data_IF_194972263275
#
_entry.id   IF_194972263275
#
_cell.length_a   1.000
_cell.length_b   1.000
_cell.length_c   1.000
_cell.angle_alpha   90.00
_cell.angle_beta   90.00
_cell.angle_gamma   90.00
#
_symmetry.space_group_name_H-M   'P 1'
#
loop_
_entity.id
_entity.type
_entity.pdbx_description
1 polymer ?
#
# COMPACT_ATOMS: atom_id res chain seq x y z
N UNK A 1 35.38 16.70 19.25
CA UNK A 1 36.56 16.50 19.99
C UNK A 1 37.34 17.45 21.02
N UNK A 2 37.83 16.62 22.36
CA UNK A 2 38.17 16.67 23.51
C UNK A 2 39.11 17.41 22.89
N UNK A 3 39.38 18.33 24.43
CA UNK A 3 41.38 19.03 24.40
C UNK A 3 42.18 18.12 24.47
N UNK A 4 42.06 16.85 24.83
CA UNK A 4 43.13 16.22 25.21
C UNK A 4 43.57 15.48 23.56
N UNK A 5 42.91 15.34 22.97
CA UNK A 5 43.29 14.91 20.96
C UNK A 5 43.88 16.31 20.87
N UNK A 6 43.55 17.88 20.56
CA UNK A 6 44.41 18.66 20.32
C UNK A 6 46.07 18.80 21.00
N UNK A 7 45.97 18.26 22.35
CA UNK A 7 47.15 18.63 22.84
C UNK A 7 48.39 17.61 22.48
N UNK A 8 47.62 16.34 22.38
CA UNK A 8 48.42 15.52 21.61
C UNK A 8 49.28 15.99 20.14
N UNK A 9 48.47 16.38 19.28
CA UNK A 9 49.20 17.15 18.23
C UNK A 9 49.58 18.47 17.82
N UNK A 10 49.80 19.61 19.02
CA UNK A 10 49.90 20.88 18.88
C UNK A 10 51.37 20.64 18.35
N UNK A 11 52.35 19.83 18.43
CA UNK A 11 53.94 20.34 17.97
C UNK A 11 54.01 19.49 16.64
N UNK A 12 53.14 19.12 15.84
CA UNK A 12 53.08 18.37 14.78
C UNK A 12 54.09 19.12 14.09
N UNK A 13 55.69 19.01 13.38
CA UNK A 13 56.11 19.64 12.40
C UNK A 13 55.93 19.62 10.86
N UNK A 14 55.12 18.60 10.41
CA UNK A 14 54.27 18.60 9.58
C UNK A 14 52.88 18.33 9.16
N UNK A 15 52.26 19.07 8.02
CA UNK A 15 50.82 18.27 8.62
C UNK A 15 50.65 17.03 7.78
N UNK A 16 51.65 16.44 7.21
CA UNK A 16 51.41 14.99 6.45
C UNK A 16 52.04 14.19 7.46
N UNK A 17 52.77 14.55 8.23
CA UNK A 17 53.12 13.61 9.63
C UNK A 17 52.03 13.02 10.51
N UNK A 18 51.30 14.65 10.52
CA UNK A 18 49.98 14.58 11.50
C UNK A 18 49.00 13.59 10.61
N UNK A 19 48.95 13.76 9.55
CA UNK A 19 47.65 13.12 8.88
C UNK A 19 48.10 11.01 9.39
N UNK A 20 49.49 10.76 9.16
CA UNK A 20 49.58 9.44 8.59
C UNK A 20 49.53 8.84 10.20
N UNK A 21 49.78 9.96 11.40
CA UNK A 21 49.49 9.37 12.86
C UNK A 21 48.20 9.68 12.77
N UNK A 22 47.27 10.24 12.94
CA UNK A 22 46.17 10.49 12.87
C UNK A 22 45.25 9.08 12.17
N UNK A 23 45.71 8.47 10.82
CA UNK A 23 45.48 7.75 10.01
C UNK A 23 46.13 6.03 10.86
N UNK A 24 47.38 6.18 11.68
CA UNK A 24 46.94 4.85 12.02
C UNK A 24 47.23 4.81 13.64
N UNK A 25 46.24 6.12 14.42
CA UNK A 25 46.01 5.91 15.73
C UNK A 25 44.51 5.72 15.57
N UNK A 26 43.42 6.21 14.51
CA UNK A 26 42.63 6.59 14.23
C UNK A 26 41.60 5.73 13.52
N UNK A 27 42.64 5.26 12.33
CA UNK A 27 42.05 5.23 10.99
C UNK A 27 41.94 3.30 10.78
N UNK A 28 42.14 2.95 12.18
CA UNK A 28 41.52 1.36 12.48
C UNK A 28 39.60 1.97 12.25
N UNK A 29 39.56 0.18 10.91
CA UNK A 29 38.29 0.17 10.29
C UNK A 29 36.69 0.70 11.33
N UNK A 30 36.64 1.28 10.21
CA UNK A 30 34.90 1.83 10.55
C UNK A 30 33.98 0.53 10.42
N UNK A 31 34.56 -1.14 10.88
CA UNK A 31 33.96 -1.84 10.83
C UNK A 31 32.73 -1.92 12.14
N UNK A 32 33.10 -1.72 13.41
CA UNK A 32 31.96 -1.01 14.83
C UNK A 32 30.67 -0.17 13.97
N UNK A 33 31.35 0.80 13.58
CA UNK A 33 30.03 1.82 12.88
C UNK A 33 29.22 1.35 11.43
N UNK A 34 29.58 0.68 10.66
CA UNK A 34 29.26 -0.07 10.06
C UNK A 34 28.56 -1.32 10.47
N UNK A 35 28.65 -2.05 11.40
CA UNK A 35 28.13 -2.71 12.10
C UNK A 35 26.73 -1.80 12.90
N UNK A 36 26.62 -0.98 13.22
CA UNK A 36 26.02 -0.19 13.69
C UNK A 36 24.80 0.36 12.76
N UNK A 37 25.45 0.64 11.67
CA UNK A 37 24.48 1.32 10.62
C UNK A 37 23.50 0.09 10.10
N UNK A 38 24.23 -1.17 9.65
CA UNK A 38 23.87 -2.58 9.53
C UNK A 38 22.48 -2.98 9.88
N UNK A 39 22.94 -3.12 11.41
CA UNK A 39 22.41 -2.97 12.41
C UNK A 39 20.61 -2.21 12.41
N UNK A 40 20.70 -1.03 12.62
CA UNK A 40 20.15 0.04 12.20
C UNK A 40 19.18 -0.07 10.73
N UNK A 41 19.54 -0.40 9.46
CA UNK A 41 18.95 -0.60 8.69
C UNK A 41 18.04 -1.57 8.55
N UNK A 42 18.83 -2.88 9.22
CA UNK A 42 17.87 -3.90 9.65
C UNK A 42 16.44 -3.69 10.83
N UNK A 43 16.56 -3.19 11.65
CA UNK A 43 15.76 -3.16 13.03
C UNK A 43 14.97 -1.81 12.68
N UNK A 44 15.19 -0.77 11.77
CA UNK A 44 14.22 0.32 11.22
C UNK A 44 12.70 -0.10 10.50
N UNK A 45 11.42 -0.01 10.98
CA UNK A 45 10.35 -0.33 10.45
C UNK A 45 9.60 0.95 10.52
N UNK A 46 8.71 1.16 9.54
CA UNK A 46 8.25 2.44 9.31
C UNK A 46 7.13 2.47 10.30
N UNK A 47 6.44 1.86 11.57
CA UNK A 47 5.45 2.04 12.26
C UNK A 47 4.86 2.74 12.37
N UNK A 48 4.46 4.02 12.90
CA UNK A 48 3.48 5.00 12.74
C UNK A 48 3.82 6.24 11.94
N UNK A 49 5.64 6.07 11.32
CA UNK A 49 5.97 6.93 10.86
C UNK A 49 5.22 7.09 9.00
N UNK A 50 5.26 8.44 8.60
CA UNK A 50 4.85 8.33 7.22
C UNK A 50 5.86 7.57 6.22
N UNK A 51 5.32 7.13 5.01
CA UNK A 51 6.10 6.07 4.12
C UNK A 51 7.51 7.07 3.82
N UNK A 52 7.20 8.61 3.64
CA UNK A 52 8.10 9.70 3.52
C UNK A 52 9.16 9.74 4.30
N UNK A 53 8.82 9.74 5.39
CA UNK A 53 9.63 9.94 6.68
C UNK A 53 10.77 8.52 6.69
N UNK A 54 10.42 7.84 6.72
CA UNK A 54 10.53 5.87 6.82
C UNK A 54 11.92 6.04 5.86
N UNK A 55 11.34 6.31 4.45
CA UNK A 55 12.33 6.24 3.26
C UNK A 55 13.68 6.90 3.25
N UNK A 56 13.23 8.15 3.72
CA UNK A 56 14.22 9.53 3.96
C UNK A 56 15.34 8.98 5.09
N UNK A 57 14.73 8.29 6.39
CA UNK A 57 16.07 7.82 7.25
C UNK A 57 16.19 6.52 6.80
N UNK A 58 15.96 5.81 5.90
CA UNK A 58 16.73 4.35 5.21
C UNK A 58 17.66 5.04 4.19
N UNK A 59 17.52 6.15 3.62
CA UNK A 59 18.24 6.92 2.93
C UNK A 59 19.13 7.24 3.28
N UNK A 60 19.38 7.97 4.29
CA UNK A 60 20.17 8.06 4.93
C UNK A 60 21.39 7.42 5.48
N UNK A 61 20.70 6.14 6.05
CA UNK A 61 22.11 5.10 6.17
C UNK A 61 22.55 4.36 5.52
N UNK A 62 22.18 4.32 4.38
CA UNK A 62 22.72 4.16 2.72
C UNK A 62 23.60 4.57 2.27
N UNK A 63 22.99 5.67 2.38
CA UNK A 63 24.30 7.08 2.05
C UNK A 63 25.35 7.33 2.86
N UNK A 64 25.01 7.01 4.15
CA UNK A 64 26.01 7.07 5.16
C UNK A 64 26.94 5.66 4.92
N UNK A 65 26.12 4.65 4.43
CA UNK A 65 26.83 3.01 4.65
C UNK A 65 27.77 2.96 3.46
N UNK A 66 27.51 4.24 2.43
CA UNK A 66 28.07 3.95 0.94
C UNK A 66 29.39 4.96 1.22
N UNK A 67 29.21 6.14 2.24
CA UNK A 67 30.51 6.77 2.49
C UNK A 67 31.73 6.03 3.60
N UNK A 68 30.97 5.20 4.25
CA UNK A 68 32.21 4.53 4.80
C UNK A 68 32.76 3.40 4.10
N UNK A 69 32.01 2.88 3.04
CA UNK A 69 32.64 1.67 2.03
C UNK A 69 32.25 1.73 0.82
N UNK A 70 32.58 2.64 0.25
CA UNK A 70 32.53 2.50 -1.24
C UNK A 70 32.44 1.95 -2.13
N UNK A 71 31.79 1.49 -2.70
CA UNK A 71 31.63 0.67 -3.66
C UNK A 71 32.64 0.65 -4.80
N UNK A 72 33.40 -0.56 -4.50
CA UNK A 72 34.69 -0.50 -5.88
C UNK A 72 34.77 0.36 -6.67
N UNK A 73 34.81 1.68 -7.45
CA UNK A 73 34.76 2.35 -8.26
C UNK A 73 35.89 1.50 -9.13
N UNK A 74 35.88 1.18 -10.73
CA UNK A 74 36.95 1.53 -11.54
C UNK A 74 37.58 2.43 -11.41
N UNK A 75 39.35 2.22 -11.42
CA UNK A 75 39.66 3.38 -11.36
C UNK A 75 40.11 4.31 -12.62
N UNK A 76 39.53 4.05 -13.68
CA UNK A 76 39.31 4.61 -14.82
C UNK A 76 38.38 5.58 -15.16
N UNK A 77 38.16 6.05 -13.74
CA UNK A 77 36.81 7.50 -13.09
C UNK A 77 35.61 7.89 -14.67
N UNK A 78 35.49 6.44 -15.49
CA UNK A 78 34.44 6.83 -16.78
C UNK A 78 34.20 5.52 -17.71
N UNK A 79 34.71 4.38 -16.64
CA UNK A 79 34.20 3.30 -17.53
C UNK A 79 32.94 2.91 -17.91
N UNK A 80 32.29 2.48 -19.00
CA UNK A 80 30.99 2.16 -19.88
C UNK A 80 31.52 0.27 -19.04
N UNK A 81 32.34 -0.27 -17.95
CA UNK A 81 32.67 -1.27 -18.20
C UNK A 81 31.32 -1.81 -17.55
N UNK A 82 30.94 -3.44 -18.14
CA UNK A 82 29.84 -3.90 -17.16
C UNK A 82 30.26 -4.57 -15.68
N UNK A 83 31.51 -4.54 -15.44
CA UNK A 83 32.32 -5.39 -14.62
C UNK A 83 31.64 -4.87 -12.91
N UNK A 84 31.15 -3.61 -12.50
CA UNK A 84 30.80 -2.72 -11.41
C UNK A 84 29.30 -3.04 -11.70
N UNK A 85 28.43 -3.31 -12.97
CA UNK A 85 27.12 -3.20 -13.43
C UNK A 85 26.07 -4.14 -12.42
N UNK A 86 26.58 -5.41 -12.28
CA UNK A 86 26.46 -6.33 -11.30
C UNK A 86 26.15 -6.20 -10.04
N UNK A 87 27.35 -5.92 -9.30
CA UNK A 87 27.66 -5.27 -8.09
C UNK A 87 26.22 -3.96 -7.25
N UNK A 88 25.88 -2.94 -8.67
CA UNK A 88 25.69 -1.82 -8.39
C UNK A 88 23.74 -2.71 -8.33
N UNK A 89 23.29 -3.63 -9.48
CA UNK A 89 21.83 -4.28 -9.53
C UNK A 89 21.95 -4.92 -7.97
N UNK A 90 22.70 -5.47 -7.96
CA UNK A 90 22.56 -6.59 -6.51
C UNK A 90 22.45 -5.60 -5.11
N UNK A 91 23.08 -3.99 -5.01
CA UNK A 91 22.83 -3.26 -3.78
C UNK A 91 21.72 -2.61 -4.06
N UNK A 92 20.92 -2.02 -5.25
CA UNK A 92 19.75 -1.62 -5.50
C UNK A 92 18.43 -2.52 -5.23
N UNK A 93 18.37 -4.16 -5.19
CA UNK A 93 18.04 -4.54 -4.95
C UNK A 93 18.31 -5.25 -3.32
N UNK A 94 18.96 -4.89 -2.46
CA UNK A 94 19.19 -5.10 -1.15
C UNK A 94 18.61 -3.84 -0.81
N UNK A 95 18.31 -2.67 -1.24
CA UNK A 95 17.47 -1.64 -0.67
C UNK A 95 16.19 -1.59 -1.07
N UNK A 96 15.77 -2.17 -2.06
CA UNK A 96 14.37 -2.59 -2.44
C UNK A 96 14.22 -3.86 -1.57
N UNK A 97 14.78 -4.36 -0.77
CA UNK A 97 14.19 -5.66 0.01
C UNK A 97 14.34 -5.19 1.36
N UNK A 98 15.29 -4.30 1.48
CA UNK A 98 15.07 -3.92 3.01
C UNK A 98 13.85 -2.90 3.45
N UNK A 99 13.76 -1.59 2.30
CA UNK A 99 12.53 -1.16 2.78
C UNK A 99 10.94 -1.88 2.72
N UNK A 100 10.96 -2.83 1.46
CA UNK A 100 9.75 -3.55 1.32
C UNK A 100 9.32 -4.46 2.83
N UNK A 101 10.45 -4.45 3.75
CA UNK A 101 10.55 -6.02 4.62
C UNK A 101 9.88 -4.82 6.22
N UNK A 102 10.27 -3.73 5.93
CA UNK A 102 9.71 -2.59 7.23
C UNK A 102 9.08 -1.92 7.32
N UNK A 103 7.66 -2.14 5.84
CA UNK A 103 7.07 -1.04 5.67
C UNK A 103 5.27 -1.80 6.76
N UNK A 104 4.94 -0.93 7.04
CA UNK A 104 3.92 -1.54 7.83
C UNK A 104 2.67 -2.24 7.10
N UNK A 105 2.03 -2.94 8.07
CA UNK A 105 0.85 -3.71 7.54
C UNK A 105 -0.54 -3.27 6.38
N UNK A 106 -0.39 -2.17 6.40
CA UNK A 106 -1.32 -1.36 5.74
C UNK A 106 -1.04 -2.16 3.83
N UNK A 107 0.53 -1.28 3.85
CA UNK A 107 0.79 -1.97 2.51
C UNK A 107 1.38 -3.30 2.09
N UNK A 108 0.78 -4.12 2.99
CA UNK A 108 1.08 -5.18 2.17
C UNK A 108 0.61 -5.69 1.74
N UNK A 109 -0.34 -5.29 0.85
CA UNK A 109 -0.58 -5.43 -0.75
C UNK A 109 -0.44 -5.14 -2.01
N UNK A 110 0.43 -3.86 -1.59
CA UNK A 110 1.27 -3.18 -2.70
C UNK A 110 2.97 -4.51 -2.30
N UNK A 111 3.14 -4.47 -1.14
CA UNK A 111 4.20 -5.28 -1.05
C UNK A 111 4.16 -6.06 -2.06
N UNK A 112 3.33 -7.16 -1.76
CA UNK A 112 3.23 -8.46 -2.45
C UNK A 112 3.12 -8.09 -3.73
N UNK A 113 2.09 -7.26 -4.51
CA UNK A 113 2.28 -6.62 -6.27
C UNK A 113 3.52 -6.48 -6.67
N UNK A 114 4.21 -5.52 -5.55
CA UNK A 114 5.49 -5.18 -6.41
C UNK A 114 6.54 -7.04 -6.60
N UNK A 115 6.39 -7.29 -5.05
CA UNK A 115 7.73 -8.74 -5.15
C UNK A 115 6.72 -9.49 -6.08
N UNK A 116 6.02 -9.77 -7.08
CA UNK A 116 5.30 -10.31 -7.99
C UNK A 116 5.76 -10.33 -9.52
N UNK A 117 6.67 -8.59 -9.34
CA UNK A 117 7.26 -7.80 -10.74
C UNK A 117 8.43 -8.94 -11.19
N UNK A 118 8.51 -9.01 -13.12
CA UNK A 118 9.80 -9.33 -13.02
C UNK A 118 9.77 -8.79 -14.34
N UNK A 119 10.59 -7.90 -14.73
CA UNK A 119 12.10 -7.62 -13.24
C UNK A 119 11.69 -6.67 -12.58
N UNK A 120 12.25 -7.10 -11.80
CA UNK A 120 12.40 -6.10 -9.94
C UNK A 120 12.55 -4.97 -10.13
N UNK A 121 11.16 -4.05 -9.59
CA UNK A 121 11.57 -2.52 -9.75
C UNK A 121 12.51 -1.91 -8.73
N UNK A 122 13.29 -0.56 -9.59
CA UNK A 122 14.39 -0.23 -8.17
C UNK A 122 13.54 0.32 -7.22
N UNK A 123 13.88 0.91 -6.16
CA UNK A 123 13.61 1.29 -5.10
C UNK A 123 12.94 2.52 -5.02
N UNK A 124 13.73 3.50 -6.01
CA UNK A 124 12.64 4.43 -6.44
C UNK A 124 11.30 4.33 -7.16
N UNK A 125 11.15 3.60 -8.05
CA UNK A 125 9.96 3.05 -8.62
C UNK A 125 8.84 2.66 -7.48
N UNK A 126 9.49 1.34 -6.47
CA UNK A 126 8.68 0.99 -5.46
C UNK A 126 7.95 2.05 -4.37
N UNK A 127 9.16 3.03 -4.26
CA UNK A 127 8.71 3.99 -3.19
C UNK A 127 7.79 5.03 -4.37
N UNK A 128 7.54 5.26 -5.48
CA UNK A 128 6.67 6.15 -6.01
C UNK A 128 5.16 4.80 -6.35
N UNK A 129 5.62 4.05 -6.33
CA UNK A 129 3.97 3.00 -6.91
C UNK A 129 3.70 2.88 -5.33
N UNK A 130 3.90 2.73 -4.12
CA UNK A 130 3.70 3.04 -2.35
C UNK A 130 2.59 4.32 -2.51
N UNK A 131 3.61 5.66 -2.49
CA UNK A 131 3.11 6.62 -2.13
C UNK A 131 1.80 7.21 -3.25
N UNK A 132 1.95 6.52 -4.36
CA UNK A 132 -0.19 6.65 -4.94
C UNK A 132 -0.74 5.76 -4.31
N UNK A 133 0.08 4.52 -3.84
CA UNK A 133 -1.74 3.73 -3.19
C UNK A 133 -1.72 4.77 -1.40
N UNK A 134 -0.86 5.17 -0.79
CA UNK A 134 -1.22 6.30 0.17
C UNK A 134 -2.00 7.22 -0.19
N UNK A 135 -1.56 7.76 -0.99
CA UNK A 135 -2.70 8.93 -1.72
C UNK A 135 -3.96 8.19 -2.23
N UNK A 136 -4.28 7.45 -2.66
CA UNK A 136 -5.17 6.82 -2.66
C UNK A 136 -6.14 6.72 -1.80
N UNK A 137 -5.05 5.80 -0.43
CA UNK A 137 -6.04 5.44 0.15
C UNK A 137 -6.80 6.85 1.17
N UNK A 138 -5.99 8.02 1.22
CA UNK A 138 -6.43 8.98 1.73
C UNK A 138 -7.56 9.78 1.46
N UNK A 139 -7.95 9.57 -0.07
CA UNK A 139 -9.01 9.92 -0.69
C UNK A 139 -10.30 8.47 -0.29
N UNK A 140 -10.12 7.66 -0.35
CA UNK A 140 -11.09 6.59 -0.05
C UNK A 140 -11.60 6.79 1.34
N UNK A 141 -10.94 7.10 2.80
CA UNK A 141 -11.00 7.51 3.81
C UNK A 141 -11.70 8.45 4.14
N UNK A 142 -11.14 10.10 3.14
CA UNK A 142 -12.33 10.94 3.64
C UNK A 142 -13.55 10.89 3.05
N UNK A 143 -13.64 9.69 1.61
CA UNK A 143 -15.34 9.79 1.19
C UNK A 143 -15.77 8.65 2.28
N UNK A 144 -15.17 7.59 2.96
CA UNK A 144 -15.72 6.71 4.12
C UNK A 144 -16.47 7.88 5.31
N UNK A 145 -16.24 8.84 5.79
CA UNK A 145 -15.86 9.61 6.89
C UNK A 145 -17.32 10.58 6.39
N UNK A 146 -17.38 10.95 4.94
CA UNK A 146 -18.62 12.12 4.62
C UNK A 146 -20.03 10.97 4.26
N UNK A 147 -19.96 9.63 4.38
CA UNK A 147 -20.95 8.88 4.25
C UNK A 147 -21.31 8.10 5.49
N UNK A 148 -20.93 8.13 6.65
CA UNK A 148 -21.12 7.77 8.02
C UNK A 148 -21.39 9.06 8.37
N UNK A 149 -21.43 10.06 8.22
CA UNK A 149 -21.86 11.02 8.42
C UNK A 149 -23.40 11.80 7.67
N UNK A 150 -23.55 11.09 7.12
CA UNK A 150 -24.67 11.25 6.00
C UNK A 150 -25.36 10.17 7.02
N UNK A 151 -25.24 9.47 6.97
CA UNK A 151 -26.24 8.87 7.91
C UNK A 151 -27.18 9.00 9.20
N UNK A 152 -26.06 9.56 9.87
CA UNK A 152 -26.68 10.53 11.47
C UNK A 152 -27.51 11.83 11.16
N UNK A 153 -27.25 12.41 10.10
CA UNK A 153 -28.50 13.43 9.18
C UNK A 153 -29.53 12.68 9.11
N UNK A 154 -29.76 11.85 8.66
CA UNK A 154 -31.39 11.24 8.34
C UNK A 154 -32.09 10.56 9.47
N UNK A 155 -31.55 11.06 10.58
CA UNK A 155 -32.70 10.90 12.05
C UNK A 155 -33.00 11.92 13.19
N UNK A 156 -32.73 13.36 12.87
CA UNK A 156 -33.12 14.63 13.71
C UNK A 156 -33.81 15.25 13.15
N UNK A 157 -34.77 15.00 12.20
CA UNK A 157 -36.18 16.36 12.28
C UNK A 157 -36.89 15.04 12.20
N UNK A 158 -37.92 15.33 13.49
CA UNK A 158 -39.91 15.52 13.01
C UNK A 158 -40.33 15.02 14.12
N UNK A 159 -40.17 16.77 14.60
CA UNK A 159 -41.91 16.50 15.51
C UNK A 159 -42.74 17.84 15.30
N UNK A 160 -43.48 17.97 14.11
CA UNK A 160 -44.97 18.33 14.38
C UNK A 160 -45.66 18.57 12.79
N UNK A 161 -46.51 17.60 12.83
CA UNK A 161 -47.46 18.20 11.96
C UNK A 161 -47.54 17.81 10.63
N UNK A 162 -48.12 17.08 9.67
CA UNK A 162 -49.21 16.83 9.36
C UNK A 162 -49.35 16.26 7.50
N UNK A 163 -49.76 15.32 7.32
CA UNK A 163 -50.17 14.64 5.68
C UNK A 163 -48.87 13.86 5.93
N UNK A 164 -49.54 12.63 5.59
CA UNK A 164 -49.15 11.22 5.77
C UNK A 164 -48.19 10.85 4.27
N UNK A 165 -46.71 10.67 4.23
CA UNK A 165 -45.94 9.60 3.91
C UNK A 165 -44.34 9.40 4.13
N UNK A 166 -44.76 8.36 4.69
CA UNK A 166 -43.27 7.80 5.07
C UNK A 166 -43.35 6.44 4.91
N UNK A 167 -42.28 6.18 3.31
CA UNK A 167 -42.07 5.02 3.71
C UNK A 167 -41.25 4.42 4.21
N UNK A 168 -40.98 3.47 4.74
CA UNK A 168 -39.93 2.60 5.54
C UNK A 168 -39.30 1.53 4.87
N UNK A 169 -38.33 0.88 4.08
CA UNK A 169 -37.69 -0.29 3.60
C UNK A 169 -38.09 -1.30 4.40
N UNK A 170 -37.52 -2.27 2.96
CA UNK A 170 -37.09 -3.60 3.47
C UNK A 170 -38.60 -4.83 3.04
N UNK A 171 -38.55 -5.34 1.73
CA UNK A 171 -38.13 -6.82 2.10
C UNK A 171 -37.72 -6.78 0.37
N UNK A 172 -37.47 -7.91 -0.34
CA UNK A 172 -38.23 -8.21 -1.45
C UNK A 172 -39.31 -9.38 -0.78
N UNK A 173 -40.73 -8.34 -1.18
CA UNK A 173 -41.57 -8.93 -0.49
C UNK A 173 -42.54 -9.65 -1.75
N UNK A 174 -42.35 -11.05 -1.63
CA UNK A 174 -43.23 -11.75 -2.67
C UNK A 174 -44.55 -10.97 -2.95
N UNK A 175 -44.83 -9.93 -3.71
CA UNK A 175 -46.04 -9.73 -4.49
C UNK A 175 -46.89 -10.70 -4.21
N UNK A 176 -48.00 -10.56 -3.64
CA UNK A 176 -48.89 -11.61 -3.30
C UNK A 176 -49.79 -11.26 -4.20
N UNK A 177 -49.38 -12.12 -4.98
CA UNK A 177 -50.41 -12.67 -6.33
C UNK A 177 -51.55 -12.85 -6.66
N UNK A 178 -52.26 -13.18 -5.54
CA UNK A 178 -53.86 -13.55 -5.05
C UNK A 178 -54.93 -12.12 -5.03
N UNK A 179 -54.20 -10.96 -5.31
CA UNK A 179 -54.87 -9.97 -5.99
C UNK A 179 -54.92 -9.50 -7.35
N UNK A 180 -53.90 -10.09 -8.19
CA UNK A 180 -53.97 -9.70 -9.65
C UNK A 180 -55.23 -10.60 -10.31
N UNK A 181 -56.20 -9.82 -10.49
CA UNK A 181 -57.10 -10.31 -11.52
C UNK A 181 -56.73 -10.09 -12.95
N UNK A 182 -56.89 -11.14 -14.07
CA UNK A 182 -56.51 -11.28 -15.46
C UNK A 182 -57.99 -10.67 -15.87
N UNK A 183 -58.07 -9.68 -16.83
CA UNK A 183 -58.98 -9.28 -17.24
C UNK A 183 -59.73 -10.59 -18.54
N UNK A 184 -58.95 -11.27 -19.06
CA UNK A 184 -59.50 -12.07 -19.96
C UNK A 184 -59.96 -12.91 -19.61
N UNK A 185 -59.77 -13.87 -18.19
CA UNK A 185 -59.71 -15.23 -17.60
C UNK A 185 -61.03 -15.05 -16.68
N UNK A 186 -61.04 -13.71 -15.95
CA UNK A 186 -61.17 -13.42 -14.63
C UNK A 186 -61.13 -14.19 -13.10
N UNK A 187 -59.70 -15.17 -13.57
CA UNK A 187 -58.71 -15.64 -12.63
C UNK A 187 -58.02 -14.92 -11.71
N UNK A 188 -58.39 -14.90 -10.83
CA UNK A 188 -57.25 -14.06 -9.79
C UNK A 188 -55.64 -14.96 -9.88
N UNK A 189 -54.64 -14.34 -9.61
CA UNK A 189 -53.30 -14.96 -9.83
C UNK A 189 -52.13 -14.14 -10.67
N UNK A 190 -52.98 -13.80 -12.05
CA UNK A 190 -52.09 -13.46 -12.80
C UNK A 190 -52.87 -12.80 -13.52
N UNK A 191 -51.63 -11.02 -14.24
CA UNK A 191 -52.34 -10.22 -15.43
C UNK A 191 -52.68 -11.18 -16.77
N UNK A 192 -53.32 -10.25 -17.51
CA UNK A 192 -53.88 -10.51 -18.98
C UNK A 192 -52.55 -10.68 -20.01
N UNK A 193 -51.51 -10.22 -19.65
CA UNK A 193 -49.96 -10.39 -20.47
C UNK A 193 -49.70 -12.11 -19.87
N UNK A 194 -49.75 -12.21 -18.57
CA UNK A 194 -49.62 -13.70 -18.41
C UNK A 194 -51.03 -14.65 -18.36
N UNK A 195 -52.01 -14.71 -19.00
CA UNK A 195 -53.06 -15.44 -19.39
C UNK A 195 -52.08 -16.58 -19.83
N UNK A 196 -52.31 -17.90 -19.32
CA UNK A 196 -52.54 -19.03 -20.42
C UNK A 196 -53.42 -19.41 -21.69
N UNK A 197 -54.58 -18.82 -20.89
CA UNK A 197 -55.94 -18.98 -21.96
C UNK A 197 -55.87 -18.01 -23.06
N UNK A 198 -55.13 -17.05 -23.08
CA UNK A 198 -54.72 -16.08 -23.93
C UNK A 198 -53.65 -16.66 -24.93
N UNK A 199 -52.24 -16.47 -24.12
CA UNK A 199 -51.22 -16.83 -25.03
C UNK A 199 -50.58 -18.32 -25.11
N UNK A 200 -51.53 -19.41 -24.70
CA UNK A 200 -51.80 -20.41 -24.75
C UNK A 200 -50.23 -21.36 -23.66
N UNK A 201 -50.81 -22.71 -23.45
CA UNK A 201 -49.75 -23.09 -22.48
C UNK A 201 -48.38 -23.37 -22.69
N UNK A 202 -47.13 -23.13 -22.05
CA UNK A 202 -46.16 -23.38 -22.93
C UNK A 202 -45.92 -24.95 -22.30
N UNK A 203 -44.41 -25.32 -23.20
CA UNK A 203 -44.20 -26.83 -22.98
C UNK A 203 -43.44 -27.18 -21.45
N UNK A 204 -42.75 -25.93 -20.74
CA UNK A 204 -42.42 -26.18 -19.27
C UNK A 204 -43.57 -26.54 -18.45
N UNK A 205 -44.77 -25.90 -18.98
CA UNK A 205 -45.76 -25.97 -18.02
C UNK A 205 -46.95 -27.30 -17.95
N UNK A 206 -46.68 -27.86 -19.63
CA UNK A 206 -47.31 -29.48 -19.69
C UNK A 206 -46.10 -30.81 -18.54
N UNK A 207 -45.49 -30.49 -18.56
CA UNK A 207 -43.95 -31.12 -17.87
C UNK A 207 -44.16 -31.10 -16.67
N UNK A 208 -44.67 -29.71 -15.64
CA UNK A 208 -44.36 -29.69 -14.64
C UNK A 208 -45.99 -30.47 -13.56
N UNK A 209 -47.25 -30.57 -14.53
CA UNK A 209 -48.09 -31.42 -14.25
C UNK A 209 -48.27 -32.76 -14.24
N UNK A 210 -46.99 -32.96 -15.70
CA UNK A 210 -47.24 -34.62 -15.73
C UNK A 210 -46.03 -35.37 -14.69
N UNK A 211 -45.36 -34.50 -13.92
CA UNK A 211 -44.26 -34.46 -12.66
C UNK A 211 -45.20 -34.79 -11.07
N UNK A 212 -46.45 -34.47 -11.36
CA UNK A 212 -47.27 -34.05 -10.03
C UNK A 212 -48.33 -35.12 -9.88
N UNK A 213 -48.14 -36.26 -10.81
CA UNK A 213 -49.20 -37.60 -10.55
C UNK A 213 -47.99 -38.77 -10.33
#
# INVERSE_FOLDING_TARGET
MTKDIVNAFLYAALARSLWTELEARYGESDGPLVYKIRWEINSITQGNFSVIAYYTNLKQYWDELVCLKPPAMCSCGQCVCDSNKAKREEIEEDHLMQFLMGLSEPYDNIRSQILVLDPLPSVNKAYSMILRVERQRRVNMEYVDVNENSAMLAKGQDYRNNVGQRGLMKTRGFTDKRNVTCDYCNKTGHGRYTCFKLHGVPDWYKDLNERSY
#
